data_IF_319034315048
#
_entry.id   IF_319034315048
#
_cell.length_a   1.000
_cell.length_b   1.000
_cell.length_c   1.000
_cell.angle_alpha   90.00
_cell.angle_beta   90.00
_cell.angle_gamma   90.00
#
_symmetry.space_group_name_H-M   'P 1'
#
loop_
_entity.id
_entity.type
_entity.pdbx_description
1 polymer ?
#
# COMPACT_ATOMS: atom_id res chain seq x y z
N UNK A 1 -38.08 -53.25 -1.17
CA UNK A 1 -39.23 -52.20 -0.42
C UNK A 1 -38.03 -51.14 0.52
N UNK A 2 -37.21 -50.40 -0.18
CA UNK A 2 -37.77 -49.14 -0.90
C UNK A 2 -38.25 -48.05 0.03
N UNK A 3 -37.36 -46.89 -0.33
CA UNK A 3 -37.86 -45.94 0.45
C UNK A 3 -37.95 -44.99 1.50
N UNK A 4 -37.14 -44.19 1.74
CA UNK A 4 -37.35 -43.21 2.01
C UNK A 4 -36.18 -41.74 1.75
N UNK A 5 -36.50 -41.21 0.63
CA UNK A 5 -35.24 -40.34 0.32
C UNK A 5 -35.64 -38.95 1.37
N UNK A 6 -34.41 -37.91 1.01
CA UNK A 6 -34.84 -36.10 0.80
C UNK A 6 -34.32 -36.25 2.62
N UNK A 7 -33.10 -35.86 2.24
CA UNK A 7 -32.71 -34.48 2.70
C UNK A 7 -31.70 -34.16 1.57
N UNK A 8 -32.21 -33.04 0.85
CA UNK A 8 -31.29 -32.42 -0.21
C UNK A 8 -30.96 -30.58 0.67
N UNK A 9 -29.51 -31.08 0.76
CA UNK A 9 -29.20 -29.72 0.71
C UNK A 9 -27.66 -29.85 1.07
N UNK A 10 -27.59 -28.51 -0.82
CA UNK A 10 -26.06 -28.09 -1.16
C UNK A 10 -24.81 -28.78 -1.12
N UNK A 11 -24.60 -29.20 -2.24
CA UNK A 11 -23.02 -29.34 -2.08
C UNK A 11 -22.76 -28.00 -1.01
N UNK A 12 -21.96 -28.26 -0.34
CA UNK A 12 -21.12 -26.62 0.17
C UNK A 12 -19.90 -26.49 -0.49
N UNK A 13 -19.98 -25.66 -1.34
CA UNK A 13 -18.71 -25.15 -1.84
C UNK A 13 -17.93 -24.25 -0.67
N UNK A 14 -17.25 -25.63 -0.30
CA UNK A 14 -15.83 -25.08 0.41
C UNK A 14 -14.94 -24.81 -0.29
N UNK A 15 -15.35 -24.09 -1.64
CA UNK A 15 -14.06 -23.68 -2.57
C UNK A 15 -13.14 -22.79 -1.20
N UNK A 16 -12.28 -23.32 -0.77
CA UNK A 16 -11.05 -22.98 0.10
C UNK A 16 -10.25 -21.56 -0.62
N UNK A 17 -10.71 -20.46 -0.28
CA UNK A 17 -9.70 -19.37 -0.54
C UNK A 17 -8.56 -19.74 -1.77
N UNK A 18 -7.72 -20.23 -1.36
CA UNK A 18 -6.91 -20.86 -2.11
C UNK A 18 -6.77 -21.69 -3.65
N UNK A 19 -8.33 -22.70 -3.24
CA UNK A 19 -8.54 -23.39 -4.23
C UNK A 19 -9.14 -22.10 -5.27
N UNK A 20 -9.60 -21.37 -5.07
CA UNK A 20 -10.28 -20.28 -5.40
C UNK A 20 -9.10 -19.40 -6.40
N UNK A 21 -8.01 -18.48 -5.85
CA UNK A 21 -7.12 -18.05 -6.10
C UNK A 21 -6.86 -18.87 -7.47
N UNK A 22 -6.28 -20.71 -7.39
CA UNK A 22 -5.58 -21.55 -8.06
C UNK A 22 -6.68 -21.53 -9.65
N UNK A 23 -7.93 -21.57 -9.19
CA UNK A 23 -9.01 -21.53 -10.49
C UNK A 23 -9.00 -20.30 -11.23
N UNK A 24 -8.91 -19.21 -10.10
CA UNK A 24 -8.72 -17.50 -11.11
C UNK A 24 -7.64 -17.87 -11.98
N UNK A 25 -6.25 -18.01 -11.44
CA UNK A 25 -4.84 -17.97 -11.65
C UNK A 25 -5.17 -19.20 -13.22
N UNK A 26 -5.58 -20.21 -13.23
CA UNK A 26 -5.84 -21.20 -14.61
C UNK A 26 -6.31 -20.55 -15.23
N UNK A 27 -7.70 -19.96 -15.04
CA UNK A 27 -8.36 -19.23 -16.06
C UNK A 27 -8.12 -17.90 -16.47
N UNK A 28 -7.20 -17.67 -16.01
CA UNK A 28 -6.33 -16.25 -16.39
C UNK A 28 -5.50 -16.21 -17.62
N UNK A 29 -4.29 -17.03 -16.96
CA UNK A 29 -3.57 -17.90 -17.96
C UNK A 29 -3.80 -17.53 -19.34
N UNK A 30 -4.54 -17.98 -19.77
CA UNK A 30 -5.33 -18.25 -20.97
C UNK A 30 -5.98 -16.73 -21.68
N UNK A 31 -5.98 -15.69 -20.68
CA UNK A 31 -6.46 -14.27 -20.70
C UNK A 31 -5.60 -13.06 -20.67
N UNK A 32 -4.34 -12.87 -22.09
CA UNK A 32 -3.43 -11.86 -21.99
C UNK A 32 -4.12 -10.33 -22.06
N UNK A 33 -4.36 -9.91 -20.47
CA UNK A 33 -4.92 -8.67 -20.64
C UNK A 33 -5.77 -8.19 -19.25
N UNK A 34 -5.91 -9.12 -18.50
CA UNK A 34 -6.78 -9.16 -16.98
C UNK A 34 -5.72 -9.24 -15.80
N UNK A 35 -4.48 -7.78 -15.46
CA UNK A 35 -4.23 -7.93 -14.26
C UNK A 35 -4.71 -8.36 -12.88
N UNK A 36 -3.76 -9.15 -12.21
CA UNK A 36 -4.45 -9.43 -11.04
C UNK A 36 -4.75 -8.38 -9.99
N UNK A 37 -3.70 -7.43 -10.15
CA UNK A 37 -4.17 -6.15 -9.90
C UNK A 37 -5.42 -5.43 -9.64
N UNK A 38 -6.67 -5.54 -10.75
CA UNK A 38 -7.66 -5.22 -10.63
C UNK A 38 -8.72 -6.35 -10.31
N UNK A 39 -8.52 -7.61 -10.02
CA UNK A 39 -8.90 -8.96 -9.48
C UNK A 39 -9.02 -8.55 -7.91
N UNK A 40 -7.32 -7.99 -7.53
CA UNK A 40 -7.21 -7.99 -6.09
C UNK A 40 -7.99 -6.53 -5.82
N UNK A 41 -8.16 -5.49 -6.34
CA UNK A 41 -8.86 -4.49 -6.41
C UNK A 41 -10.07 -4.41 -6.09
N UNK A 42 -11.08 -5.83 -6.85
CA UNK A 42 -12.30 -5.88 -6.61
C UNK A 42 -12.31 -6.70 -5.25
N UNK A 43 -11.54 -7.66 -5.22
CA UNK A 43 -11.51 -8.64 -3.88
C UNK A 43 -11.47 -7.15 -2.76
N UNK A 44 -10.54 -6.46 -2.50
CA UNK A 44 -10.79 -5.32 -1.43
C UNK A 44 -12.02 -5.00 -1.55
N UNK A 45 -12.71 -4.19 -2.43
CA UNK A 45 -14.07 -3.55 -2.19
C UNK A 45 -14.86 -4.27 -1.86
N UNK A 46 -15.19 -5.87 -1.84
CA UNK A 46 -15.79 -6.87 -1.39
C UNK A 46 -15.22 -7.41 -0.18
N UNK A 47 -14.34 -6.32 0.42
CA UNK A 47 -13.83 -6.59 1.58
C UNK A 47 -13.14 -8.43 2.45
N UNK A 48 -12.73 -9.01 1.07
CA UNK A 48 -12.10 -10.36 0.88
C UNK A 48 -10.40 -10.19 0.99
N UNK A 49 -10.43 -9.30 2.13
CA UNK A 49 -8.53 -9.24 2.68
C UNK A 49 -7.62 -10.16 2.07
N UNK A 50 -8.66 -11.23 2.85
CA UNK A 50 -7.16 -12.45 2.49
C UNK A 50 -6.99 -13.31 0.79
N UNK A 51 -8.06 -12.89 0.46
CA UNK A 51 -7.94 -12.86 -1.36
C UNK A 51 -7.20 -12.26 -1.69
N UNK A 52 -6.99 -10.84 -1.55
CA UNK A 52 -6.47 -9.66 -2.29
C UNK A 52 -5.11 -10.17 -1.84
N UNK A 53 -4.78 -10.31 -0.89
CA UNK A 53 -3.24 -10.52 -0.30
C UNK A 53 -2.79 -11.65 -0.75
N UNK A 54 -3.11 -13.30 -1.05
CA UNK A 54 -2.80 -14.11 -2.14
C UNK A 54 -2.59 -13.58 -3.93
N UNK A 55 -3.28 -12.73 -3.76
CA UNK A 55 -3.74 -12.36 -5.40
C UNK A 55 -2.57 -11.52 -5.70
N UNK A 56 -2.37 -10.26 -5.05
CA UNK A 56 -1.43 -9.57 -4.80
C UNK A 56 0.48 -10.27 -4.88
N UNK A 57 0.15 -11.13 -4.10
CA UNK A 57 2.09 -11.87 -4.02
C UNK A 57 2.26 -13.18 -5.65
N UNK A 58 0.87 -12.91 -6.28
CA UNK A 58 0.91 -13.43 -7.60
C UNK A 58 1.32 -12.55 -8.43
N UNK A 59 1.42 -11.49 -8.33
CA UNK A 59 1.58 -10.15 -9.48
C UNK A 59 2.83 -9.71 -9.91
N UNK A 60 3.32 -10.06 -11.24
CA UNK A 60 4.91 -10.03 -11.56
C UNK A 60 5.02 -8.96 -12.44
N UNK A 61 4.16 -7.87 -11.90
CA UNK A 61 4.41 -6.35 -12.00
C UNK A 61 4.77 -5.33 -10.13
N UNK A 62 5.59 -5.30 -9.58
CA UNK A 62 6.03 -4.86 -8.94
C UNK A 62 5.75 -3.22 -8.49
N UNK A 63 5.30 -2.22 -9.86
CA UNK A 63 4.86 -1.34 -9.83
C UNK A 63 3.17 -1.48 -9.54
N UNK A 64 2.80 -2.43 -9.78
CA UNK A 64 0.99 -2.20 -10.04
C UNK A 64 0.51 -2.99 -8.27
N UNK A 65 1.85 -3.93 -8.02
CA UNK A 65 1.70 -4.13 -6.43
C UNK A 65 1.30 -3.10 -5.60
N UNK A 66 2.26 -2.28 -5.62
CA UNK A 66 2.58 -1.02 -4.96
C UNK A 66 1.84 -0.31 -5.10
N UNK A 67 0.98 0.19 -6.08
CA UNK A 67 -0.06 1.06 -6.31
C UNK A 67 -1.22 0.33 -5.75
N UNK A 68 -1.46 -1.17 -5.83
CA UNK A 68 -2.53 -1.52 -5.00
C UNK A 68 -2.06 -1.27 -3.65
N UNK A 69 -1.04 -1.94 -2.83
CA UNK A 69 -0.73 -1.87 -1.54
C UNK A 69 -1.04 -0.35 -1.27
N UNK A 70 -0.89 0.67 -1.73
CA UNK A 70 -1.13 2.57 -1.54
C UNK A 70 -2.40 2.66 -1.07
N UNK A 71 -3.56 1.75 -2.11
CA UNK A 71 -4.88 1.67 -2.11
C UNK A 71 -5.66 0.74 -0.77
N UNK A 72 -5.14 0.04 -0.49
CA UNK A 72 -5.26 -0.56 0.73
C UNK A 72 -4.94 -0.42 2.05
N UNK A 73 -4.73 1.03 1.90
CA UNK A 73 -4.09 2.15 3.06
C UNK A 73 -2.86 1.28 3.81
N UNK A 74 -2.10 0.39 3.46
CA UNK A 74 -1.03 -0.34 3.50
C UNK A 74 0.56 0.63 2.37
N UNK A 75 0.49 2.20 2.95
CA UNK A 75 1.20 2.85 2.43
C UNK A 75 2.82 2.95 3.25
N UNK A 76 3.00 2.08 4.58
CA UNK A 76 3.82 1.51 4.92
C UNK A 76 5.07 0.76 4.52
N UNK A 77 3.94 -0.67 3.96
CA UNK A 77 4.74 -1.42 3.13
C UNK A 77 4.61 -1.53 1.53
N UNK A 78 3.94 -0.63 1.12
CA UNK A 78 4.67 0.50 -0.39
C UNK A 78 5.78 0.59 0.42
N UNK A 79 5.73 1.25 1.08
CA UNK A 79 7.31 2.19 0.81
C UNK A 79 8.06 1.35 0.94
N UNK A 80 8.31 0.34 2.01
CA UNK A 80 9.12 -0.85 2.27
C UNK A 80 9.72 -1.54 0.70
N UNK A 81 8.59 -2.17 0.41
CA UNK A 81 8.72 -2.56 -1.12
C UNK A 81 9.32 -1.62 -2.15
N UNK A 82 8.76 -0.09 -1.98
CA UNK A 82 9.55 0.67 -3.68
C UNK A 82 11.19 0.77 -2.60
N UNK A 83 11.25 0.96 -1.80
CA UNK A 83 12.85 0.61 -1.28
C UNK A 83 13.93 -0.10 -1.91
N UNK A 84 12.75 -1.74 -1.31
CA UNK A 84 13.71 -2.75 -2.02
C UNK A 84 13.65 -2.71 -3.63
N UNK A 85 13.04 -2.29 -4.72
CA UNK A 85 13.48 -2.14 -5.89
C UNK A 85 14.15 -1.30 -6.45
N UNK A 86 14.28 -0.25 -5.23
CA UNK A 86 15.50 0.68 -5.82
C UNK A 86 14.94 1.69 -6.97
N UNK A 87 13.63 1.89 -7.13
CA UNK A 87 13.26 2.83 -7.39
C UNK A 87 12.86 3.95 -7.54
N UNK A 88 13.24 5.40 -7.90
CA UNK A 88 13.56 6.93 -6.94
C UNK A 88 11.99 7.05 -7.74
N UNK A 89 11.71 6.95 -8.44
CA UNK A 89 10.19 7.54 -8.69
C UNK A 89 9.18 6.71 -8.08
N UNK A 90 9.16 5.82 -7.97
CA UNK A 90 8.34 4.68 -6.96
C UNK A 90 8.29 5.22 -5.30
N UNK A 91 9.37 5.24 -5.14
CA UNK A 91 9.59 6.16 -3.55
C UNK A 91 8.86 7.43 -3.75
N UNK A 92 9.23 7.96 -4.50
CA UNK A 92 8.70 9.80 -4.53
C UNK A 92 7.75 9.81 -4.55
N UNK A 93 6.83 8.47 -5.59
CA UNK A 93 5.36 8.58 -5.78
C UNK A 93 4.47 8.11 -4.31
N UNK A 94 5.51 7.33 -3.45
CA UNK A 94 4.39 6.59 -2.58
C UNK A 94 4.96 7.55 -1.38
N UNK A 95 5.95 8.17 -1.65
CA UNK A 95 5.78 9.08 -0.16
C UNK A 95 4.84 10.39 -0.75
N UNK A 96 4.73 10.92 -1.48
CA UNK A 96 3.83 12.57 -2.15
C UNK A 96 2.82 11.29 -1.98
N UNK A 97 1.81 10.18 -1.86
CA UNK A 97 0.50 10.12 -1.26
C UNK A 97 0.00 9.66 0.08
N UNK A 98 1.54 9.30 0.74
CA UNK A 98 1.33 9.27 2.18
C UNK A 98 0.99 10.57 2.55
N UNK A 99 1.59 11.40 2.21
CA UNK A 99 2.05 12.76 2.53
C UNK A 99 0.92 13.80 2.14
N UNK A 100 -0.18 13.14 1.17
CA UNK A 100 -0.99 13.71 0.70
C UNK A 100 -2.39 13.69 1.63
N UNK A 101 -2.34 12.34 2.00
CA UNK A 101 -3.30 12.00 3.04
C UNK A 101 -2.98 12.25 4.31
N UNK A 102 -2.52 13.30 4.61
CA UNK A 102 -2.68 13.48 5.89
C UNK A 102 -3.11 14.91 6.21
N UNK A 103 -4.26 15.50 7.19
CA UNK A 103 -4.44 16.38 7.49
C UNK A 103 -3.57 17.74 7.20
N UNK A 104 -3.87 18.84 6.63
CA UNK A 104 -2.84 19.92 6.77
C UNK A 104 -2.23 20.67 7.81
N UNK A 105 -2.99 20.31 8.95
CA UNK A 105 -2.49 20.50 10.18
C UNK A 105 -1.41 20.11 11.14
N UNK A 106 -1.38 18.70 10.72
CA UNK A 106 -0.46 17.18 10.61
C UNK A 106 0.99 17.83 9.69
N UNK A 107 0.75 17.98 9.02
CA UNK A 107 1.57 18.32 7.04
C UNK A 107 2.43 19.66 7.91
N UNK A 108 2.19 20.77 8.57
CA UNK A 108 1.93 21.97 8.87
C UNK A 108 3.12 21.63 10.42
N UNK A 109 2.63 20.93 11.04
CA UNK A 109 3.44 20.58 12.31
C UNK A 109 4.72 20.10 11.92
N UNK A 110 4.62 19.07 10.88
CA UNK A 110 5.65 18.20 10.42
C UNK A 110 6.68 19.47 9.92
N UNK A 111 5.89 19.95 9.44
CA UNK A 111 7.12 21.16 8.30
C UNK A 111 7.48 22.59 9.48
N UNK A 112 6.80 23.05 10.07
CA UNK A 112 7.24 24.09 11.07
C UNK A 112 8.34 23.38 12.42
N UNK A 113 8.32 22.14 12.75
CA UNK A 113 9.32 21.53 13.22
C UNK A 113 10.49 20.81 12.96
N UNK A 114 10.57 20.59 11.24
CA UNK A 114 11.81 20.73 10.54
C UNK A 114 12.01 22.40 9.93
N UNK A 115 11.33 23.22 10.10
CA UNK A 115 11.82 24.00 9.96
C UNK A 115 12.54 24.75 11.00
N UNK A 116 12.17 24.70 12.32
CA UNK A 116 12.78 24.90 13.15
C UNK A 116 14.11 24.78 13.39
N UNK A 117 14.16 23.10 13.05
CA UNK A 117 15.62 22.62 13.13
C UNK A 117 17.02 22.82 11.65
N UNK A 118 16.13 23.89 10.88
CA UNK A 118 16.90 24.99 10.19
C UNK A 118 16.95 26.19 10.26
N UNK A 119 16.43 26.60 11.00
CA UNK A 119 16.42 27.95 11.84
C UNK A 119 16.97 28.17 12.87
N UNK A 120 17.40 26.87 13.68
CA UNK A 120 18.77 27.23 14.66
C UNK A 120 19.66 26.23 13.80
N UNK A 121 20.40 26.60 12.60
CA UNK A 121 21.62 27.16 13.03
C UNK A 121 21.39 28.87 14.17
N UNK A 122 22.06 28.79 14.68
CA UNK A 122 22.51 30.46 14.77
C UNK A 122 23.42 30.90 13.76
N UNK A 123 23.00 32.03 13.05
CA UNK A 123 23.41 32.13 12.00
C UNK A 123 24.80 33.05 13.20
N UNK A 124 25.91 32.83 12.88
CA UNK A 124 26.97 33.08 13.92
C UNK A 124 27.20 35.14 13.53
N UNK A 125 26.43 35.04 12.31
CA UNK A 125 26.38 36.41 11.81
C UNK A 125 25.74 37.48 11.93
N UNK A 126 24.55 37.88 13.19
CA UNK A 126 24.65 38.54 13.92
C UNK A 126 25.32 39.76 14.71
N UNK A 127 25.48 40.49 13.80
CA UNK A 127 27.13 41.53 14.32
C UNK A 127 26.78 41.96 15.86
N UNK A 128 25.77 41.94 16.26
CA UNK A 128 25.04 41.90 17.87
C UNK A 128 25.97 40.93 18.48
N UNK A 129 26.32 39.97 18.39
CA UNK A 129 27.14 38.61 19.04
C UNK A 129 28.87 39.03 19.17
N UNK A 130 29.44 39.75 17.77
CA UNK A 130 30.83 40.12 18.15
C UNK A 130 30.76 41.47 18.64
N UNK A 131 29.95 42.45 18.71
CA UNK A 131 30.16 43.72 19.55
C UNK A 131 30.66 43.59 21.48
N UNK A 132 29.82 41.85 21.80
CA UNK A 132 29.97 41.44 22.82
C UNK A 132 31.52 40.85 23.51
N UNK A 133 31.81 40.48 22.70
CA UNK A 133 33.32 39.96 22.49
C UNK A 133 34.55 40.71 23.03
N UNK A 134 34.44 41.68 22.32
CA UNK A 134 35.61 43.16 22.83
C UNK A 134 35.11 44.40 23.96
N UNK A 135 34.72 43.65 25.09
CA UNK A 135 34.29 44.75 25.86
C UNK A 135 35.19 44.10 27.03
#
# INVERSE_FOLDING_TARGET
MDSTASSANAPKTTNTLASLCQRLLSKLKDWHGVSLANMAKIAWLLGKIKLCTELLEHELKPTKQILLLMRMDQGKEALKQSIKILNPDLIRTVLWEIWARKPLAELLAVRSAAGDRYATSPKSDSVAGLLLRYR
#
